data_IF_253623032843
#
_entry.id   IF_253623032843
#
_cell.length_a   1.000
_cell.length_b   1.000
_cell.length_c   1.000
_cell.angle_alpha   90.00
_cell.angle_beta   90.00
_cell.angle_gamma   90.00
#
_symmetry.space_group_name_H-M   'P 1'
#
loop_
_entity.id
_entity.type
_entity.pdbx_description
1 polymer ?
#
# COMPACT_ATOMS: atom_id res chain seq x y z
N UNK A 1 10.42 -18.88 -3.28
CA UNK A 1 11.13 -19.15 -4.23
C UNK A 1 10.20 -21.03 -4.38
N UNK A 2 10.13 -21.60 -2.72
CA UNK A 2 9.96 -23.16 -2.17
C UNK A 2 8.61 -23.49 -3.33
N UNK A 3 7.51 -23.13 -3.27
CA UNK A 3 6.82 -22.59 -3.69
C UNK A 3 6.16 -22.76 -5.64
N UNK A 4 6.91 -21.86 -5.94
CA UNK A 4 7.27 -21.50 -7.23
C UNK A 4 8.31 -23.07 -7.73
N UNK A 5 8.67 -23.76 -7.48
CA UNK A 5 9.86 -25.06 -7.47
C UNK A 5 8.69 -25.92 -7.78
N UNK A 6 7.62 -25.96 -6.57
CA UNK A 6 6.98 -27.41 -6.17
C UNK A 6 5.61 -27.03 -7.50
N UNK A 7 4.99 -25.96 -7.62
CA UNK A 7 4.38 -25.90 -8.73
C UNK A 7 4.67 -25.85 -9.85
N UNK A 8 5.56 -25.44 -10.42
CA UNK A 8 6.19 -25.79 -11.60
C UNK A 8 6.74 -27.15 -12.19
N UNK A 9 7.10 -28.36 -10.58
CA UNK A 9 7.93 -29.22 -10.91
C UNK A 9 8.77 -29.32 -11.17
N UNK A 10 9.19 -28.23 -10.76
CA UNK A 10 10.94 -28.02 -11.13
C UNK A 10 11.47 -28.56 -9.70
N UNK A 11 13.28 -29.23 -10.24
CA UNK A 11 14.24 -29.88 -9.42
C UNK A 11 14.99 -28.59 -9.09
N UNK A 12 15.13 -28.37 -7.86
CA UNK A 12 16.54 -27.48 -7.33
C UNK A 12 17.64 -27.27 -8.45
N UNK A 13 18.40 -28.44 -8.74
CA UNK A 13 19.11 -28.82 -9.68
C UNK A 13 18.98 -28.36 -10.92
N UNK A 14 17.59 -28.16 -11.54
CA UNK A 14 17.12 -27.63 -12.73
C UNK A 14 17.56 -25.93 -12.08
N UNK A 15 16.62 -25.35 -11.66
CA UNK A 15 16.72 -23.73 -11.54
C UNK A 15 18.14 -23.26 -10.93
N UNK A 16 19.02 -24.22 -10.38
CA UNK A 16 20.61 -23.99 -10.04
C UNK A 16 21.03 -23.59 -11.80
N UNK A 17 21.25 -25.01 -12.34
CA UNK A 17 21.82 -24.88 -13.46
C UNK A 17 21.81 -23.84 -14.48
N UNK A 18 20.17 -23.92 -14.53
CA UNK A 18 20.08 -22.14 -15.20
C UNK A 18 20.37 -20.81 -14.65
N UNK A 19 20.54 -20.54 -13.71
CA UNK A 19 20.88 -19.59 -13.10
C UNK A 19 22.89 -19.60 -12.78
N UNK A 20 23.34 -20.81 -12.80
CA UNK A 20 24.75 -21.04 -12.89
C UNK A 20 25.32 -20.96 -11.85
N UNK A 21 24.96 -21.10 -10.72
CA UNK A 21 24.88 -20.94 -9.62
C UNK A 21 24.98 -22.69 -8.60
N UNK A 22 25.65 -23.26 -7.49
CA UNK A 22 25.74 -24.52 -6.77
C UNK A 22 24.43 -24.92 -6.48
N UNK A 23 23.71 -25.60 -6.47
CA UNK A 23 22.88 -26.39 -5.70
C UNK A 23 22.48 -26.10 -4.15
N UNK A 24 23.49 -26.16 -3.46
CA UNK A 24 24.18 -26.45 -2.08
C UNK A 24 23.39 -24.84 -1.90
N UNK A 25 24.11 -23.39 -2.41
CA UNK A 25 23.80 -21.99 -2.91
C UNK A 25 22.42 -21.84 -2.64
N UNK A 26 21.72 -22.36 -3.45
CA UNK A 26 20.02 -22.28 -3.67
C UNK A 26 19.44 -22.92 -3.13
N UNK A 27 19.98 -24.14 -2.26
CA UNK A 27 19.39 -24.49 -0.75
C UNK A 27 19.51 -22.99 0.48
N UNK A 28 20.47 -22.92 0.31
CA UNK A 28 20.43 -21.73 1.24
C UNK A 28 19.65 -20.56 1.18
N UNK A 29 19.88 -20.21 -0.13
CA UNK A 29 18.28 -19.76 -0.75
C UNK A 29 17.32 -19.88 -0.16
N UNK A 30 16.83 -20.52 -0.46
CA UNK A 30 15.17 -21.37 -0.46
C UNK A 30 15.06 -21.16 1.26
N UNK A 31 16.20 -21.94 1.90
CA UNK A 31 15.83 -21.01 3.32
C UNK A 31 15.75 -20.39 3.83
N UNK A 32 16.28 -19.44 3.22
CA UNK A 32 16.63 -18.05 3.77
C UNK A 32 17.82 -17.73 4.76
N UNK A 33 18.14 -18.55 4.40
CA UNK A 33 19.86 -18.72 5.10
C UNK A 33 20.68 -17.59 4.99
N UNK A 34 20.53 -17.44 3.40
CA UNK A 34 21.69 -16.25 2.51
C UNK A 34 20.82 -15.37 1.89
N UNK A 35 21.07 -14.48 1.48
CA UNK A 35 20.44 -13.41 0.98
C UNK A 35 21.21 -13.63 -0.54
N UNK A 36 20.71 -13.49 -1.71
CA UNK A 36 21.45 -13.00 -2.91
C UNK A 36 21.94 -11.88 -3.07
N UNK A 37 22.86 -11.66 -4.16
CA UNK A 37 23.16 -9.98 -4.62
C UNK A 37 22.01 -10.09 -5.23
N UNK A 38 22.01 -8.32 -5.57
CA UNK A 38 20.94 -7.90 -6.53
C UNK A 38 20.73 -8.56 -7.63
N UNK A 39 22.33 -8.66 -8.73
CA UNK A 39 22.17 -9.31 -10.00
C UNK A 39 21.77 -10.67 -9.83
N UNK A 40 21.74 -11.72 -8.99
CA UNK A 40 21.24 -12.61 -8.95
C UNK A 40 19.59 -12.93 -8.41
N UNK A 41 19.31 -11.72 -8.10
CA UNK A 41 17.83 -11.75 -7.30
C UNK A 41 17.03 -11.38 -8.71
N UNK A 42 17.61 -9.98 -9.48
CA UNK A 42 16.86 -9.85 -10.52
C UNK A 42 17.14 -10.76 -11.89
N UNK A 43 18.27 -12.33 -12.13
CA UNK A 43 18.24 -12.77 -13.16
C UNK A 43 17.04 -14.17 -12.33
N UNK A 44 16.81 -14.48 -11.13
CA UNK A 44 16.16 -15.37 -10.52
C UNK A 44 14.67 -14.69 -11.19
N UNK A 45 14.14 -13.34 -10.51
CA UNK A 45 13.16 -12.66 -11.21
C UNK A 45 12.67 -12.93 -12.67
N UNK A 46 13.41 -12.45 -13.21
CA UNK A 46 13.67 -12.97 -14.90
C UNK A 46 13.38 -14.76 -15.37
N UNK A 47 14.07 -15.32 -15.20
CA UNK A 47 13.86 -16.54 -15.34
C UNK A 47 12.58 -17.12 -15.03
N UNK A 48 12.23 -16.66 -13.91
CA UNK A 48 10.62 -17.07 -12.97
C UNK A 48 9.84 -16.13 -13.33
N UNK A 49 9.72 -14.98 -14.37
CA UNK A 49 8.91 -14.26 -14.97
C UNK A 49 7.94 -13.95 -14.22
N UNK A 50 8.83 -13.57 -12.70
CA UNK A 50 8.27 -12.46 -11.72
C UNK A 50 7.22 -13.11 -10.63
N UNK A 51 7.38 -14.72 -11.34
CA UNK A 51 6.72 -15.37 -9.72
C UNK A 51 7.59 -15.26 -8.46
N UNK A 52 8.53 -14.71 -8.53
CA UNK A 52 9.82 -15.04 -7.70
C UNK A 52 10.53 -13.80 -7.52
N UNK A 53 10.08 -12.71 -7.30
CA UNK A 53 10.48 -11.30 -7.20
C UNK A 53 11.81 -11.03 -6.10
N UNK A 54 12.61 -9.77 -7.28
CA UNK A 54 13.38 -9.67 -6.38
C UNK A 54 13.63 -8.85 -4.76
N UNK A 55 12.13 -8.64 -4.48
CA UNK A 55 11.85 -8.01 -3.16
C UNK A 55 11.69 -9.08 -2.45
N UNK A 56 11.09 -10.02 -2.56
CA UNK A 56 10.88 -11.74 -1.92
C UNK A 56 12.44 -12.33 -1.38
N UNK A 57 13.09 -11.92 -2.53
CA UNK A 57 14.30 -12.46 -2.13
C UNK A 57 15.46 -12.12 -1.43
N UNK A 58 15.65 -10.47 -1.27
CA UNK A 58 16.07 -9.54 -0.58
C UNK A 58 15.54 -9.21 0.83
N UNK A 59 14.49 -9.52 0.76
CA UNK A 59 13.64 -9.27 2.56
C UNK A 59 13.65 -8.04 1.99
N UNK A 60 13.46 -7.23 0.75
CA UNK A 60 13.04 -5.85 1.27
C UNK A 60 11.35 -5.56 0.93
N UNK A 61 10.69 -5.81 1.93
CA UNK A 61 9.60 -5.87 1.82
C UNK A 61 8.85 -5.00 1.06
N UNK A 62 8.33 -5.54 0.10
CA UNK A 62 7.66 -4.70 -1.14
C UNK A 62 6.31 -4.47 -0.55
N UNK A 63 5.69 -3.02 -0.60
CA UNK A 63 4.61 -2.39 -0.09
C UNK A 63 3.51 -3.33 0.70
N UNK A 64 3.52 -4.30 -0.49
CA UNK A 64 2.36 -5.14 0.01
C UNK A 64 2.31 -5.94 1.67
N UNK A 65 3.57 -6.28 2.47
CA UNK A 65 4.24 -6.38 3.67
C UNK A 65 3.59 -6.00 4.40
N UNK A 66 3.84 -4.46 4.81
CA UNK A 66 3.36 -3.46 5.66
C UNK A 66 1.84 -3.24 5.41
N UNK A 67 1.12 -3.64 4.24
CA UNK A 67 0.04 -3.39 4.15
C UNK A 67 -1.28 -4.41 4.76
N UNK A 68 -0.86 -5.74 5.38
CA UNK A 68 -1.52 -6.71 5.99
C UNK A 68 -1.82 -6.58 7.49
N UNK A 69 -0.61 -5.71 8.17
CA UNK A 69 -0.80 -5.12 9.43
C UNK A 69 -1.09 -3.77 10.03
N UNK A 70 -1.46 -2.85 8.60
CA UNK A 70 -1.37 -1.62 8.57
C UNK A 70 -3.23 -0.88 7.85
N UNK A 71 -3.55 -1.94 6.90
CA UNK A 71 -4.56 -1.86 6.66
C UNK A 71 -5.49 -1.44 7.59
N UNK A 72 -5.91 -2.44 8.28
CA UNK A 72 -7.31 -2.19 9.33
C UNK A 72 -7.27 -0.73 9.93
N UNK A 73 -5.35 -0.34 10.35
CA UNK A 73 -5.57 0.92 11.08
C UNK A 73 -6.23 2.43 10.28
N UNK A 74 -5.30 1.88 8.67
CA UNK A 74 -5.53 3.15 7.91
C UNK A 74 -6.97 2.82 7.76
N UNK A 75 -7.62 1.97 7.59
CA UNK A 75 -9.17 1.83 6.96
C UNK A 75 -9.99 2.43 8.22
N UNK A 76 -9.64 2.26 9.28
CA UNK A 76 -9.64 2.63 11.02
C UNK A 76 -9.69 4.28 10.68
N UNK A 77 -9.11 4.64 10.38
CA UNK A 77 -8.09 6.27 10.38
C UNK A 77 -9.11 7.10 9.06
N UNK A 78 -9.25 6.40 7.99
CA UNK A 78 -9.99 6.81 6.95
C UNK A 78 -11.55 6.74 7.39
N UNK A 79 -12.05 5.95 7.85
CA UNK A 79 -13.54 6.01 8.15
C UNK A 79 -13.57 7.57 9.31
N UNK A 80 -12.70 7.22 9.96
CA UNK A 80 -12.78 8.45 11.08
C UNK A 80 -12.86 9.62 10.21
N UNK A 81 -11.69 9.96 9.33
CA UNK A 81 -11.69 11.19 9.13
C UNK A 81 -13.20 11.39 8.01
N UNK A 82 -13.40 10.30 7.39
CA UNK A 82 -14.80 10.34 6.37
C UNK A 82 -15.93 10.62 7.12
N UNK A 83 -16.09 10.43 8.54
CA UNK A 83 -17.29 10.86 9.38
C UNK A 83 -16.88 12.41 10.37
N UNK A 84 -15.76 12.95 10.25
CA UNK A 84 -15.33 14.08 10.66
C UNK A 84 -15.87 14.84 9.33
N UNK A 85 -15.05 14.73 8.20
CA UNK A 85 -15.70 15.36 6.95
C UNK A 85 -17.22 15.57 6.46
N UNK A 86 -18.00 14.55 6.93
CA UNK A 86 -18.99 15.20 6.89
C UNK A 86 -19.74 15.66 7.89
N UNK A 87 -19.06 15.86 9.04
CA UNK A 87 -19.37 16.50 10.53
C UNK A 87 -19.43 17.94 9.84
N UNK A 88 -18.30 18.46 9.51
CA UNK A 88 -17.54 19.60 9.05
C UNK A 88 -18.77 20.15 8.11
N UNK A 89 -18.99 19.29 7.25
CA UNK A 89 -19.74 19.60 6.17
C UNK A 89 -21.38 20.25 6.17
N UNK A 90 -21.81 19.36 7.62
CA UNK A 90 -22.80 19.68 8.14
C UNK A 90 -23.09 21.28 8.87
N UNK A 91 -21.58 21.11 9.57
CA UNK A 91 -21.85 22.42 10.42
C UNK A 91 -20.89 23.78 9.52
N UNK A 92 -20.53 23.26 7.89
CA UNK A 92 -20.35 24.63 7.31
C UNK A 92 -21.60 24.70 6.61
N UNK A 93 -22.76 23.79 6.25
CA UNK A 93 -24.28 24.72 5.82
C UNK A 93 -24.94 24.99 6.58
N UNK A 94 -24.69 24.69 7.88
CA UNK A 94 -25.22 25.73 8.79
C UNK A 94 -24.88 27.10 9.64
N UNK A 95 -23.36 27.15 9.30
CA UNK A 95 -22.66 28.38 9.40
C UNK A 95 -23.33 29.47 8.41
N UNK A 96 -23.55 28.64 6.98
CA UNK A 96 -24.05 29.48 5.68
C UNK A 96 -25.60 30.23 5.61
N UNK A 97 -26.17 28.92 6.41
CA UNK A 97 -28.00 29.77 6.43
C UNK A 97 -28.07 30.70 7.69
N UNK A 98 -26.96 30.51 8.88
CA UNK A 98 -26.83 31.31 9.85
C UNK A 98 -26.46 33.09 9.36
N UNK A 99 -25.28 32.92 8.36
CA UNK A 99 -24.73 34.18 7.72
C UNK A 99 -26.26 34.80 7.00
N UNK A 100 -26.72 34.28 6.24
CA UNK A 100 -27.85 34.54 5.38
C UNK A 100 -29.38 34.87 6.33
N UNK A 101 -28.95 34.52 7.09
CA UNK A 101 -30.20 35.22 8.19
C UNK A 101 -29.60 36.84 8.90
N UNK A 102 -28.28 36.52 8.88
CA UNK A 102 -27.92 37.91 9.23
C UNK A 102 -28.02 38.75 8.66
N UNK A 103 -27.51 38.77 7.28
CA UNK A 103 -27.58 39.40 6.02
C UNK A 103 -28.65 40.16 5.98
N UNK A 104 -29.81 39.29 5.91
CA UNK A 104 -31.28 39.56 5.99
C UNK A 104 -31.54 40.58 6.88
N UNK A 105 -30.95 40.55 8.32
CA UNK A 105 -31.30 41.04 9.13
C UNK A 105 -30.68 42.44 9.31
N UNK A 106 -29.55 42.60 8.74
CA UNK A 106 -28.77 43.35 8.66
C UNK A 106 -29.63 44.76 7.55
N UNK A 107 -29.89 44.34 6.50
CA UNK A 107 -30.22 44.63 5.23
C UNK A 107 -31.43 45.81 5.55
N UNK A 108 -32.57 44.70 6.87
CA UNK A 108 -33.91 45.22 7.12
C UNK A 108 -33.38 46.65 8.15
N UNK A 109 -32.21 46.61 9.23
CA UNK A 109 -31.68 47.82 9.79
C UNK A 109 -31.28 48.88 8.75
N UNK A 110 -30.73 48.59 7.98
CA UNK A 110 -30.26 49.38 6.94
C UNK A 110 -31.17 50.34 5.97
N UNK A 111 -32.29 49.60 6.05
CA UNK A 111 -33.39 50.39 5.29
C UNK A 111 -34.40 50.86 6.33
N UNK A 112 -34.37 50.32 7.64
CA UNK A 112 -35.34 51.36 8.36
C UNK A 112 -34.65 52.34 9.43
N UNK A 113 -33.32 52.61 9.29
CA UNK A 113 -32.15 53.79 9.50
C UNK A 113 -31.87 54.31 8.74
N UNK A 114 -31.69 54.20 7.29
CA UNK A 114 -30.91 54.97 6.85
C UNK A 114 -31.50 55.31 5.12
N UNK A 115 -33.13 54.76 4.89
CA UNK A 115 -33.96 54.83 3.61
C UNK A 115 -35.27 55.68 4.38
#
# INVERSE_FOLDING_TARGET
>A
MKDYLFRKNLSVKQLAGDLNISTSYLYQLIRGERKPSIELAQRIEEITKGEVTLEMLLGIEGENALSNRHRPVIESQSQEYEKRFSSLENANEKIEESLESIEKRLAKIETNFFG
#
